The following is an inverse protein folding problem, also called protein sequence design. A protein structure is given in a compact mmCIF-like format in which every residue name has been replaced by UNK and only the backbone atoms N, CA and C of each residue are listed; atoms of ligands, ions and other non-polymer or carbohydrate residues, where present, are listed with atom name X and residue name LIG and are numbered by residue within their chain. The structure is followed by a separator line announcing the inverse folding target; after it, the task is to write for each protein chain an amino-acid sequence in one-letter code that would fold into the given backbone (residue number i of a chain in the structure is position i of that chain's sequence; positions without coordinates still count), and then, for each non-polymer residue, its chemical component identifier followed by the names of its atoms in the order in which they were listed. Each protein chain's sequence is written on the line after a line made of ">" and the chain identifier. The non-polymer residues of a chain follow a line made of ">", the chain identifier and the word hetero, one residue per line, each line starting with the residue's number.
data_IF_429954092725
#
_entry.id   IF_429954092725
#
_cell.length_a   1.000
_cell.length_b   1.000
_cell.length_c   1.000
_cell.angle_alpha   90.00
_cell.angle_beta   90.00
_cell.angle_gamma   90.00
#
_symmetry.space_group_name_H-M   'P 1'
#
loop_
_entity.id
_entity.type
_entity.pdbx_description
1 polymer ?
#
# COMPACT_ATOMS: atom_id res chain seq x y z
N UNK A 1 -0.72 -4.61 13.01
CA UNK A 1 0.04 -5.29 13.17
C UNK A 1 0.84 -5.70 14.17
N UNK A 2 1.31 -4.93 15.04
CA UNK A 2 1.94 -4.97 16.52
C UNK A 2 1.46 -6.12 17.22
N UNK A 3 0.63 -6.94 17.47
CA UNK A 3 0.00 -8.06 17.85
C UNK A 3 0.00 -9.69 16.77
N UNK A 4 0.70 -9.07 15.80
CA UNK A 4 0.58 -10.02 14.73
C UNK A 4 -0.63 -10.42 13.94
N UNK A 5 -1.19 -9.60 14.16
CA UNK A 5 -2.42 -9.79 12.83
C UNK A 5 -2.17 -8.88 11.59
N UNK A 6 -2.87 -9.41 10.60
CA UNK A 6 -2.85 -8.50 9.54
C UNK A 6 -4.00 -6.99 9.91
N UNK A 7 -3.79 -5.99 9.93
CA UNK A 7 -4.68 -4.76 9.59
C UNK A 7 -4.51 -4.18 8.66
N UNK A 8 -6.16 -3.71 8.29
CA UNK A 8 -6.41 -3.25 6.98
C UNK A 8 -7.34 -1.47 7.57
N UNK A 9 -7.54 -0.73 6.69
CA UNK A 9 -7.73 0.28 6.87
C UNK A 9 -8.75 1.10 5.89
N UNK A 10 -9.56 1.95 5.59
CA UNK A 10 -10.00 2.69 4.65
C UNK A 10 -10.45 4.34 5.00
N UNK A 11 -9.83 4.90 3.76
CA UNK A 11 -9.99 6.50 3.66
C UNK A 11 -10.54 7.43 2.60
N UNK A 12 -10.60 8.56 2.84
CA UNK A 12 -10.61 9.35 1.74
C UNK A 12 -10.50 10.47 1.91
N UNK A 13 -10.14 11.83 1.12
CA UNK A 13 -10.07 13.01 1.21
C UNK A 13 -9.27 13.61 2.48
N UNK A 14 -10.30 14.40 3.33
CA UNK A 14 -10.27 14.90 4.56
C UNK A 14 -9.85 13.69 5.68
N UNK A 15 -10.42 12.64 5.72
CA UNK A 15 -10.09 11.60 6.31
C UNK A 15 -8.13 11.10 5.83
N UNK A 16 -7.99 11.47 5.11
CA UNK A 16 -6.60 10.87 4.83
C UNK A 16 -5.78 12.15 4.91
N UNK A 17 -6.14 13.41 4.85
CA UNK A 17 -4.88 14.61 5.51
C UNK A 17 -5.23 14.72 6.97
N UNK A 18 -6.08 14.32 7.66
CA UNK A 18 -6.59 14.31 9.22
C UNK A 18 -5.48 13.19 9.25
N UNK A 19 -5.30 12.20 8.72
CA UNK A 19 -4.16 11.13 9.50
C UNK A 19 -2.95 11.27 8.58
N UNK A 20 -2.23 12.35 8.52
CA UNK A 20 -0.67 12.38 7.91
C UNK A 20 0.24 12.45 8.59
N UNK A 21 0.60 12.48 10.16
CA UNK A 21 0.96 12.47 11.07
C UNK A 21 1.32 10.89 11.46
N UNK A 22 -0.06 10.19 11.57
CA UNK A 22 -0.26 8.62 11.81
C UNK A 22 0.36 8.00 10.71
N UNK A 23 0.36 8.48 9.21
CA UNK A 23 1.24 7.68 8.17
C UNK A 23 2.56 7.58 8.23
N UNK A 24 3.24 9.17 8.69
CA UNK A 24 4.98 8.76 9.31
C UNK A 24 5.32 7.74 10.38
N UNK A 25 4.19 7.93 11.24
CA UNK A 25 4.82 6.54 12.17
C UNK A 25 4.44 4.98 12.10
N UNK A 26 3.47 5.16 11.26
CA UNK A 26 3.29 3.71 10.64
C UNK A 26 4.75 3.41 9.44
N UNK A 27 4.87 3.89 8.51
CA UNK A 27 5.66 3.82 7.44
C UNK A 27 7.45 3.76 8.53
N UNK A 28 7.39 4.75 9.57
CA UNK A 28 8.86 4.90 10.07
C UNK A 28 9.51 4.12 10.90
N UNK A 29 8.06 3.53 11.72
CA UNK A 29 7.55 1.94 12.57
C UNK A 29 7.77 0.74 11.64
N UNK A 30 7.75 0.68 10.71
CA UNK A 30 7.81 -0.29 9.77
C UNK A 30 6.80 -1.49 10.02
N UNK A 31 5.75 -0.71 9.97
CA UNK A 31 4.32 -1.56 10.12
C UNK A 31 4.03 -2.25 8.43
N UNK A 32 3.40 -3.50 8.28
CA UNK A 32 2.68 -3.73 7.01
C UNK A 32 1.30 -3.62 7.56
N UNK A 33 1.01 -2.24 7.08
CA UNK A 33 -0.24 -2.09 6.80
C UNK A 33 -1.26 -1.70 5.47
N UNK A 34 -2.10 -2.58 5.54
CA UNK A 34 -2.70 -2.10 4.41
C UNK A 34 -4.03 -0.99 4.40
N UNK A 35 -3.66 0.24 3.16
CA UNK A 35 -4.76 1.15 3.31
C UNK A 35 -5.43 1.11 2.11
N UNK A 36 -6.67 1.29 1.81
CA UNK A 36 -7.54 1.71 0.75
C UNK A 36 -7.81 2.92 1.05
N UNK A 37 -7.41 4.00 -0.35
CA UNK A 37 -7.93 5.11 -0.35
C UNK A 37 -8.89 5.88 -1.59
N UNK A 38 -9.91 5.80 -1.16
CA UNK A 38 -11.19 6.32 -2.36
C UNK A 38 -10.83 7.70 -2.57
N UNK A 39 -9.53 7.96 -3.11
CA UNK A 39 -9.37 9.73 -4.08
C UNK A 39 -10.73 10.40 -4.44
N UNK A 40 -10.35 11.49 -3.72
CA UNK A 40 -11.48 12.65 -3.77
C UNK A 40 -10.63 14.14 -3.30
N UNK A 41 -11.47 15.01 -3.83
CA UNK A 41 -11.42 16.67 -3.63
C UNK A 41 -10.72 16.96 -2.38
N UNK A 42 -9.92 17.32 -1.92
CA UNK A 42 -9.91 18.02 -0.56
C UNK A 42 -10.73 19.41 -0.87
N UNK A 43 -10.85 20.20 0.90
CA UNK A 43 -11.10 21.35 0.74
C UNK A 43 -10.48 22.20 0.27
N UNK A 44 -10.53 23.68 -0.28
CA UNK A 44 -11.71 23.83 -0.87
C UNK A 44 -11.35 24.68 -1.92
N UNK A 45 -11.98 25.25 -2.78
CA UNK A 45 -13.59 24.78 -3.24
C UNK A 45 -13.40 22.93 -3.06
N UNK A 46 -14.29 22.16 -2.73
CA UNK A 46 -14.45 21.00 -2.90
C UNK A 46 -15.71 19.83 -3.40
N UNK A 47 -15.22 18.77 -3.84
CA UNK A 47 -17.01 17.99 -4.53
C UNK A 47 -16.50 16.47 -4.03
N UNK A 48 -17.57 15.51 -4.56
CA UNK A 48 -17.38 14.29 -4.42
C UNK A 48 -16.63 13.63 -5.20
N UNK A 49 -15.85 13.93 -6.34
CA UNK A 49 -15.45 13.52 -7.60
C UNK A 49 -13.83 13.13 -7.25
N UNK A 50 -13.60 11.75 -8.23
CA UNK A 50 -11.85 11.64 -8.01
C UNK A 50 -11.24 12.94 -8.01
N UNK A 51 -10.14 12.57 -7.50
CA UNK A 51 -9.23 14.14 -7.31
C UNK A 51 -7.69 13.30 -6.49
N UNK A 52 -6.61 13.29 -7.26
CA UNK A 52 -5.78 12.42 -6.03
C UNK A 52 -4.59 13.40 -5.32
N UNK A 53 -5.52 14.72 -5.31
CA UNK A 53 -4.44 15.79 -4.24
C UNK A 53 -4.96 14.76 -2.69
N UNK A 54 -5.25 14.19 -2.76
CA UNK A 54 -5.60 13.69 -0.95
C UNK A 54 -4.40 12.70 -0.82
N UNK A 55 -3.74 11.60 -1.81
CA UNK A 55 -3.02 11.12 -1.87
C UNK A 55 -1.43 11.67 -2.21
N UNK A 56 -1.80 12.50 -2.84
CA UNK A 56 -0.38 13.24 -3.88
C UNK A 56 0.12 13.66 -2.79
N UNK A 57 -0.65 14.88 -1.80
CA UNK A 57 -0.23 15.09 0.06
C UNK A 57 0.07 14.37 0.64
N UNK A 58 0.52 13.15 0.45
CA UNK A 58 1.18 11.99 1.48
C UNK A 58 2.35 11.61 0.64
N UNK A 59 2.95 11.85 -0.46
CA UNK A 59 4.05 11.34 -1.09
C UNK A 59 5.41 11.11 0.02
N UNK A 60 5.47 11.86 0.69
CA UNK A 60 6.78 12.00 1.33
C UNK A 60 6.30 11.18 2.63
N UNK A 61 5.42 10.45 3.21
CA UNK A 61 4.94 9.65 4.39
C UNK A 61 5.33 8.50 4.57
N UNK A 62 6.39 8.29 3.62
CA UNK A 62 7.01 6.58 3.38
C UNK A 62 6.30 5.44 3.16
N UNK A 63 4.74 5.47 2.65
CA UNK A 63 3.78 4.92 1.79
C UNK A 63 4.09 4.27 0.64
N UNK A 64 3.88 3.31 0.21
CA UNK A 64 4.12 2.64 -1.13
C UNK A 64 2.73 3.06 -1.84
N UNK A 65 2.93 3.56 -2.49
CA UNK A 65 1.51 4.16 -3.17
C UNK A 65 0.72 3.22 -4.66
N UNK A 66 -0.11 2.68 -4.38
CA UNK A 66 -0.19 2.25 -5.79
C UNK A 66 -1.79 2.63 -6.41
N UNK A 67 -1.94 3.10 -7.55
CA UNK A 67 -3.31 3.57 -8.03
C UNK A 67 -3.88 2.42 -9.39
N UNK A 68 -5.21 2.04 -9.18
CA UNK A 68 -5.89 0.91 -9.77
C UNK A 68 -7.20 1.78 -10.49
N UNK A 69 -6.92 0.98 -11.99
CA UNK A 69 -8.28 1.92 -12.46
C UNK A 69 -9.47 0.80 -12.23
N UNK A 70 -9.72 0.10 -11.51
CA UNK A 70 -11.26 -0.46 -11.93
C UNK A 70 -11.12 -1.58 -10.52
N UNK A 71 -12.50 -1.91 -10.38
CA UNK A 71 -12.70 -2.86 -8.99
C UNK A 71 -12.04 -4.39 -9.14
N UNK A 72 -11.90 -4.92 -10.49
CA UNK A 72 -11.02 -5.76 -10.32
C UNK A 72 -9.45 -6.02 -9.69
N UNK A 73 -9.00 -4.63 -10.27
CA UNK A 73 -7.82 -4.47 -9.72
C UNK A 73 -7.28 -3.88 -8.44
N UNK A 74 -8.31 -3.00 -8.20
CA UNK A 74 -8.35 -2.51 -7.01
C UNK A 74 -8.55 -4.50 -5.74
N UNK A 75 -9.02 -5.86 -5.85
CA UNK A 75 -9.21 -6.78 -5.12
C UNK A 75 -7.68 -7.06 -5.29
N UNK A 76 -7.80 -7.49 -6.52
CA UNK A 76 -6.44 -8.04 -6.89
C UNK A 76 -5.11 -7.34 -6.25
N UNK A 77 -5.38 -5.92 -6.10
CA UNK A 77 -3.90 -5.17 -5.60
C UNK A 77 -3.63 -5.27 -4.14
N UNK A 78 -5.15 -5.10 -3.56
CA UNK A 78 -5.38 -5.63 -2.17
C UNK A 78 -4.31 -6.31 -1.83
N UNK A 79 -5.00 -7.83 -2.49
CA UNK A 79 -3.97 -9.49 -2.22
C UNK A 79 -2.74 -9.07 -2.33
N UNK A 80 -1.90 -8.45 -3.59
CA UNK A 80 -0.62 -7.94 -3.53
C UNK A 80 0.29 -7.43 -2.66
N UNK A 81 -1.04 -6.01 -2.31
CA UNK A 81 -0.40 -5.32 -1.46
C UNK A 81 0.08 -5.66 -0.08
N UNK A 82 -0.61 -6.71 0.44
CA UNK A 82 -0.09 -7.47 1.82
C UNK A 82 1.03 -8.20 1.56
N UNK A 83 0.94 -9.14 0.28
CA UNK A 83 2.51 -9.75 -0.02
C UNK A 83 3.26 -8.63 -0.22
N UNK A 84 3.64 -7.54 -0.80
CA UNK A 84 4.60 -6.76 -0.47
C UNK A 84 5.26 -6.07 0.85
N UNK A 85 3.86 -5.49 1.72
CA UNK A 85 4.35 -5.19 2.44
C UNK A 85 4.79 -5.82 3.54
N UNK A 86 4.45 -7.23 4.12
CA UNK A 86 4.78 -8.37 4.33
C UNK A 86 6.35 -8.60 3.97
N UNK A 87 6.40 -8.35 2.80
CA UNK A 87 7.80 -8.94 2.14
C UNK A 87 9.32 -8.50 3.18
N UNK A 88 10.23 -10.07 3.60
CA UNK A 88 10.91 -9.36 4.38
C UNK A 88 11.84 -8.12 4.28
N UNK A 89 12.21 -8.21 3.13
CA UNK A 89 13.40 -6.81 2.59
C UNK A 89 12.21 -5.76 2.70
N UNK A 90 11.37 -5.43 2.58
CA UNK A 90 10.56 -4.47 2.69
C UNK A 90 9.53 -3.58 3.95
N UNK A 91 8.93 -4.50 4.42
CA UNK A 91 7.84 -4.43 5.74
C UNK A 91 7.58 -2.63 6.19
N UNK A 92 6.88 -2.07 4.66
CA UNK A 92 6.80 -0.60 3.95
C UNK A 92 4.61 -1.03 4.53
N UNK A 93 4.17 0.13 4.81
CA UNK A 93 2.88 0.22 4.72
C UNK A 93 2.43 0.28 2.82
N UNK A 94 1.48 -0.19 2.36
CA UNK A 94 0.73 -0.28 1.45
C UNK A 94 -0.38 0.96 1.17
N UNK A 95 -0.57 2.08 0.31
CA UNK A 95 -2.19 2.50 0.00
C UNK A 95 -2.01 2.27 -1.44
N UNK A 96 -3.42 1.87 -1.50
CA UNK A 96 -3.74 1.21 -2.79
C UNK A 96 -5.02 2.17 -2.86
N UNK A 97 -4.78 3.13 -4.26
CA UNK A 97 -5.79 4.86 -4.40
C UNK A 97 -6.57 3.88 -5.47
N UNK A 98 -7.80 4.05 -5.12
CA UNK A 98 -8.92 3.85 -7.03
C UNK A 98 -9.38 5.20 -6.34
N UNK A 99 -10.21 5.76 -7.87
CA UNK A 99 -10.54 6.62 -8.12
C UNK A 99 -12.21 6.95 -7.31
N UNK A 100 -12.18 7.65 -6.49
CA UNK A 100 -13.49 8.50 -6.17
C UNK A 100 -14.37 8.76 -7.18
N UNK A 101 -15.85 8.22 -6.20
CA UNK A 101 -17.06 8.25 -6.97
C UNK A 101 -16.96 7.30 -8.59
N UNK A 102 -15.90 7.46 -9.88
CA UNK A 102 -15.89 6.49 -10.59
C UNK A 102 -15.96 5.14 -10.01
N UNK A 103 -15.09 4.87 -9.66
CA UNK A 103 -14.72 2.92 -8.91
C UNK A 103 -15.13 2.85 -7.82
N UNK A 104 -15.48 3.72 -7.21
CA UNK A 104 -16.19 3.65 -5.84
C UNK A 104 -18.10 3.07 -5.85
N UNK A 105 -18.77 4.05 -6.88
CA UNK A 105 -20.08 4.22 -7.34
C UNK A 105 -20.55 2.95 -8.69
N UNK A 106 -19.73 2.68 -9.11
CA UNK A 106 -19.89 1.94 -10.78
C UNK A 106 -20.05 0.55 -9.77
N UNK A 107 -21.26 -0.07 -10.25
CA UNK A 107 -21.13 -1.83 -10.62
C UNK A 107 -20.50 -2.13 -11.55
N UNK A 108 -19.45 -3.49 -11.31
CA UNK A 108 -19.12 -4.03 -11.74
C UNK A 108 -18.77 -5.81 -11.70
N UNK A 109 -18.42 -6.22 -12.61
CA UNK A 109 -18.16 -7.99 -11.84
C UNK A 109 -16.94 -7.84 -12.05
N UNK A 110 -16.40 -8.74 -10.86
CA UNK A 110 -15.56 -9.20 -10.44
C UNK A 110 -15.36 -10.17 -9.86
N UNK A 111 -14.24 -11.06 -10.57
CA UNK A 111 -13.61 -12.41 -10.02
C UNK A 111 -13.12 -12.47 -8.88
N UNK A 112 -13.87 -12.90 -7.61
CA UNK A 112 -13.12 -13.25 -6.35
C UNK A 112 -12.58 -14.59 -6.41
N UNK A 113 -10.76 -14.53 -6.01
CA UNK A 113 -10.47 -15.94 -6.30
C UNK A 113 -10.80 -17.08 -4.97
N UNK A 114 -10.88 -17.88 -4.78
CA UNK A 114 -10.94 -18.84 -3.73
C UNK A 114 -9.93 -19.01 -3.18
N UNK A 115 -10.29 -18.75 -1.23
CA UNK A 115 -9.34 -18.67 -0.11
C UNK A 115 -8.50 -19.50 -0.42
N UNK A 116 -8.40 -20.54 -0.92
CA UNK A 116 -7.20 -21.76 -0.55
C UNK A 116 -5.97 -21.17 -1.86
N UNK A 117 -6.56 -20.29 -2.81
CA UNK A 117 -5.88 -19.92 -4.00
C UNK A 117 -4.81 -18.55 -3.38
N UNK A 118 -5.77 -17.77 -2.64
CA UNK A 118 -5.23 -17.05 -1.45
C UNK A 118 -4.23 -16.96 -0.97
N UNK A 119 -4.65 -18.14 0.32
CA UNK A 119 -3.90 -18.47 1.28
C UNK A 119 -2.25 -19.33 0.82
N UNK A 120 -2.54 -19.70 -0.17
CA UNK A 120 -1.30 -20.41 -0.91
C UNK A 120 -0.66 -19.17 -1.51
N UNK A 121 -1.20 -18.48 -2.05
CA UNK A 121 -0.23 -16.82 -2.42
C UNK A 121 0.22 -15.98 -1.28
N UNK A 122 -0.75 -15.58 -0.27
CA UNK A 122 -0.16 -15.16 0.97
C UNK A 122 -0.45 -16.00 2.24
N UNK A 123 0.79 -16.56 2.57
CA UNK A 123 0.82 -17.33 3.38
C UNK A 123 0.01 -16.42 4.93
N UNK A 124 0.07 -16.90 5.94
CA UNK A 124 -0.14 -16.94 7.28
C UNK A 124 0.79 -15.74 8.02
N UNK A 125 0.45 -14.63 8.25
CA UNK A 125 1.53 -13.65 8.82
C UNK A 125 1.94 -13.84 9.43
N UNK A 126 3.51 -13.75 10.24
CA UNK A 126 4.51 -13.81 10.86
C UNK A 126 5.06 -12.28 11.35
N UNK A 127 4.28 -11.34 12.49
CA UNK A 127 5.25 -10.50 12.72
C UNK A 127 6.69 -10.50 13.07
N UNK A 128 7.43 -10.16 12.31
CA UNK A 128 9.16 -10.06 12.99
C UNK A 128 9.14 -8.82 14.43
N UNK A 129 8.16 -8.23 14.09
CA UNK A 129 8.10 -6.66 14.90
C UNK A 129 6.97 -7.04 16.28
N UNK A 130 6.00 -8.08 16.36
CA UNK A 130 5.17 -8.48 17.38
C UNK A 130 5.76 -8.36 18.91
N UNK A 131 4.63 -7.71 19.14
CA UNK A 131 4.83 -7.10 20.92
C UNK A 131 5.63 -8.40 21.47
N UNK A 132 6.39 -8.40 22.39
CA UNK A 132 6.84 -9.93 22.84
C UNK A 132 6.91 -9.29 24.23
N UNK A 133 6.44 -9.76 25.43
CA UNK A 133 5.98 -9.53 26.60
C UNK A 133 7.31 -10.16 27.63
N UNK A 134 8.45 -10.90 26.80
CA UNK A 134 9.28 -11.71 27.17
C UNK A 134 10.76 -10.65 27.07
N UNK A 135 10.72 -10.17 26.06
CA UNK A 135 11.74 -8.95 25.45
C UNK A 135 10.64 -7.70 24.88
N UNK A 136 10.70 -6.57 25.85
CA UNK A 136 10.08 -5.86 25.59
C UNK A 136 10.56 -4.68 24.79
N UNK A 137 10.03 -4.47 23.64
CA UNK A 137 10.77 -3.35 22.99
C UNK A 137 9.62 -2.09 22.89
N UNK A 138 10.40 -0.48 22.44
CA UNK A 138 9.83 0.35 22.50
C UNK A 138 9.38 0.33 20.48
N UNK A 139 8.25 0.81 20.31
CA UNK A 139 7.56 0.88 19.11
C UNK A 139 7.26 2.53 18.69
N UNK A 140 7.35 3.22 17.76
CA UNK A 140 7.46 4.45 17.58
C UNK A 140 7.60 5.71 18.47
N UNK A 141 9.55 5.13 18.82
CA UNK A 141 10.42 5.57 19.41
C UNK A 141 10.82 7.35 18.89
N UNK A 142 10.70 8.78 19.89
CA UNK A 142 11.97 9.29 19.11
C UNK A 142 13.27 8.91 19.06
N UNK A 143 13.87 9.02 18.09
CA UNK A 143 15.10 8.85 17.69
C UNK A 143 16.23 10.14 17.80
N UNK A 144 17.27 9.86 18.99
CA UNK A 144 18.51 10.91 18.86
C UNK A 144 18.86 11.58 17.36
N UNK A 145 19.02 13.03 17.47
CA UNK A 145 20.14 13.43 16.07
C UNK A 145 21.16 11.90 15.89
N UNK A 146 21.38 11.33 16.50
CA UNK A 146 22.75 10.16 15.81
C UNK A 146 22.03 9.07 15.02
N UNK A 147 20.85 8.16 15.16
CA UNK A 147 19.89 7.62 14.95
C UNK A 147 19.06 7.99 13.97
N UNK A 148 18.57 8.75 13.77
CA UNK A 148 17.79 9.26 12.99
C UNK A 148 18.03 9.36 11.43
N UNK A 149 19.37 9.62 10.89
CA UNK A 149 19.35 9.01 9.57
C UNK A 149 19.48 7.99 9.00
N UNK A 150 19.87 6.82 10.02
CA UNK A 150 20.23 5.55 9.76
C UNK A 150 18.99 5.33 9.86
N UNK A 151 17.58 5.49 10.23
CA UNK A 151 16.55 5.12 10.13
C UNK A 151 15.44 5.31 9.34
N UNK A 152 15.99 6.83 8.79
CA UNK A 152 15.59 7.17 7.17
C UNK A 152 16.44 6.72 6.23
N UNK A 153 17.47 6.17 6.13
CA UNK A 153 17.99 5.84 4.79
C UNK A 153 17.84 3.62 5.08
N UNK A 154 17.42 3.16 5.75
CA UNK A 154 16.81 1.96 6.15
C UNK A 154 15.52 1.74 5.44
N UNK A 155 14.39 2.71 5.79
CA UNK A 155 13.14 3.30 5.28
C UNK A 155 13.39 3.52 3.36
N UNK A 156 14.22 4.52 3.32
CA UNK A 156 14.33 4.82 1.76
C UNK A 156 14.93 3.22 1.25
N UNK A 157 15.83 2.94 1.64
CA UNK A 157 16.72 1.67 1.12
C UNK A 157 15.12 0.40 0.51
N UNK A 158 14.71 0.14 2.19
CA UNK A 158 13.41 -0.65 1.50
C UNK A 158 12.41 -0.04 0.53
N UNK A 159 12.32 0.93 0.11
CA UNK A 159 11.41 1.80 -0.47
C UNK A 159 12.23 1.36 -1.75
N UNK A 160 13.35 1.91 -2.02
CA UNK A 160 14.34 1.03 -3.37
C UNK A 160 13.98 0.01 -4.06
N UNK A 161 14.34 -1.11 -2.93
CA UNK A 161 13.99 -2.47 -3.16
C UNK A 161 12.50 -2.55 -3.31
N UNK A 162 11.78 -2.09 -3.23
CA UNK A 162 10.09 -2.48 -3.67
C UNK A 162 9.88 -2.40 -4.79
N UNK A 163 10.78 -1.60 -5.79
CA UNK A 163 10.58 -1.49 -7.09
C UNK A 163 10.84 -2.92 -7.94
N UNK A 164 11.23 -3.68 -7.83
CA UNK A 164 11.99 -5.34 -8.15
C UNK A 164 10.69 -6.15 -7.37
N UNK A 165 10.47 -6.22 -6.26
CA UNK A 165 9.45 -6.76 -5.41
C UNK A 165 8.36 -6.69 -6.39
N UNK A 166 7.53 -5.38 -6.20
CA UNK A 166 6.39 -5.28 -7.32
C UNK A 166 6.12 -6.13 -8.18
N UNK A 167 7.47 -6.22 -9.15
CA UNK A 167 7.25 -6.98 -10.80
C UNK A 167 7.59 -8.29 -10.57
N UNK A 168 7.74 -8.38 -9.22
CA UNK A 168 7.88 -10.38 -8.72
C UNK A 168 7.13 -10.59 -8.30
N UNK A 169 6.35 -9.73 -7.62
CA UNK A 169 5.00 -10.29 -6.38
C UNK A 169 3.76 -10.10 -8.25
N UNK A 170 3.52 -8.80 -8.80
CA UNK A 170 2.54 -9.20 -10.10
C UNK A 170 2.96 -10.32 -10.34
N UNK A 171 4.06 -10.64 -11.44
CA UNK A 171 4.29 -11.72 -12.34
C UNK A 171 4.14 -12.76 -11.63
N UNK A 172 3.98 -13.65 -10.16
CA UNK A 172 3.48 -14.79 -9.31
C UNK A 172 2.40 -14.79 -9.36
N UNK A 173 1.31 -13.18 -9.29
CA UNK A 173 0.22 -13.09 -8.59
C UNK A 173 -0.61 -13.10 -10.65
N UNK A 174 0.03 -12.84 -11.53
CA UNK A 174 -0.42 -13.23 -13.19
C UNK A 174 -0.40 -14.54 -13.13
N UNK A 175 0.63 -15.38 -12.69
CA UNK A 175 0.97 -16.77 -12.60
C UNK A 175 0.40 -17.81 -12.16
N UNK A 176 -0.48 -17.05 -11.24
CA UNK A 176 -0.97 -18.48 -10.56
C UNK A 176 -2.72 -17.91 -10.42
N UNK A 177 -3.19 -16.62 -10.95
CA UNK A 177 -4.58 -16.27 -10.38
C UNK A 177 -4.73 -15.89 -12.41
N UNK A 178 -3.95 -15.67 -13.47
CA UNK A 178 -4.25 -15.67 -14.98
C UNK A 178 -4.38 -13.81 -14.57
N UNK A 179 -4.22 -13.23 -13.90
CA UNK A 179 -4.07 -11.53 -14.40
C UNK A 179 -3.11 -10.89 -14.07
N UNK A 180 -2.26 -10.34 -15.34
CA UNK A 180 -1.01 -9.09 -14.93
C UNK A 180 -1.69 -8.03 -14.61
N UNK A 181 -0.99 -7.33 -13.67
CA UNK A 181 -1.67 -5.86 -13.81
C UNK A 181 -0.55 -4.74 -13.95
N UNK A 182 0.91 -5.01 -14.69
CA UNK A 182 1.67 -4.28 -15.28
C UNK A 182 2.77 -4.24 -13.87
N UNK A 183 2.87 -4.29 -13.13
CA UNK A 183 3.88 -4.41 -12.33
C UNK A 183 4.00 -2.75 -11.68
N UNK A 184 5.35 -1.89 -11.88
CA UNK A 184 5.30 -0.88 -11.64
C UNK A 184 4.89 0.39 -12.73
N UNK A 185 4.35 0.19 -13.92
CA UNK A 185 3.64 0.80 -14.98
C UNK A 185 2.96 -0.09 -15.73
N UNK A 186 1.70 0.51 -15.85
CA UNK A 186 0.88 -0.01 -17.34
C UNK A 186 0.69 0.88 -18.17
N UNK A 187 1.31 0.35 -19.26
CA UNK A 187 1.58 1.16 -20.81
C UNK A 187 -0.06 0.88 -21.70
N UNK A 188 -0.54 2.06 -21.65
CA UNK A 188 -1.27 1.96 -22.51
C UNK A 188 -1.30 3.23 -23.57
N UNK A 189 -1.24 2.39 -25.16
CA UNK A 189 -1.43 3.02 -26.02
C UNK A 189 0.02 3.72 -26.01
N UNK A 190 0.99 3.34 -26.12
CA UNK A 190 2.94 3.84 -26.03
C UNK A 190 3.43 3.88 -27.26
N UNK A 191 3.13 2.57 -28.50
CA UNK A 191 3.82 2.32 -29.38
C UNK A 191 4.20 3.68 -30.25
N UNK A 192 3.39 4.51 -30.53
CA UNK A 192 3.65 5.64 -31.25
C UNK A 192 4.02 7.09 -30.38
N UNK A 193 3.82 6.84 -29.09
CA UNK A 193 3.61 8.16 -28.17
C UNK A 193 5.32 8.99 -28.12
N UNK A 194 5.07 9.90 -28.61
CA UNK A 194 6.62 10.82 -28.75
C UNK A 194 6.32 11.40 -27.12
N UNK A 195 5.72 12.09 -26.65
CA UNK A 195 5.84 12.14 -25.03
C UNK A 195 5.10 11.57 -24.12
#
# INVERSE_FOLDING_TARGET
>A
SMVGARAFTATSSQGLAYMHEMLHYVSGSRFPIVMMNANRTLAAPWNIFGDQRDSMAQRDTGWIQVYVENGQEALDMIIQAYRLAEHEGIYLPVMVNLDGFVNTHTYELVSVPSRKKVDEFLPAFVSKNAVDFNNPRSYCMSASTEWNMEFRQQQHEAMMKSKKVIESIDREFGDKFGRYHGGMVKEYKCDDAEV
#
